data_IF_358020585505
#
_entry.id   IF_358020585505
#
_cell.length_a   1.000
_cell.length_b   1.000
_cell.length_c   1.000
_cell.angle_alpha   90.00
_cell.angle_beta   90.00
_cell.angle_gamma   90.00
#
_symmetry.space_group_name_H-M   'P 1'
#
loop_
_entity.id
_entity.type
_entity.pdbx_description
1 polymer ?
#
# COMPACT_ATOMS: atom_id res chain seq x y z
N UNK A 1 22.79 -37.62 -61.05
CA UNK A 1 23.93 -36.64 -60.58
C UNK A 1 22.63 -35.89 -59.96
N UNK A 2 22.44 -36.28 -58.54
CA UNK A 2 21.40 -35.51 -56.99
C UNK A 2 22.16 -34.46 -56.34
N UNK A 3 22.27 -33.03 -56.81
CA UNK A 3 22.78 -32.72 -55.52
C UNK A 3 21.52 -31.86 -54.52
N UNK A 4 21.78 -32.39 -52.99
CA UNK A 4 21.30 -31.94 -52.22
C UNK A 4 21.78 -30.57 -51.81
N UNK A 5 20.57 -29.47 -51.60
CA UNK A 5 21.01 -28.38 -50.81
C UNK A 5 20.54 -28.64 -49.68
N UNK A 6 21.85 -27.91 -48.39
CA UNK A 6 21.70 -28.11 -47.44
C UNK A 6 21.18 -27.02 -46.75
N UNK A 7 20.29 -26.47 -46.25
CA UNK A 7 19.45 -25.25 -45.31
C UNK A 7 19.62 -25.03 -44.24
N UNK A 8 20.85 -24.38 -44.29
CA UNK A 8 21.82 -23.51 -42.75
C UNK A 8 20.44 -22.55 -42.26
N UNK A 9 19.75 -23.34 -40.99
CA UNK A 9 18.70 -22.18 -40.25
C UNK A 9 19.73 -21.90 -39.52
N UNK A 10 19.92 -20.07 -39.16
CA UNK A 10 20.39 -19.60 -38.26
C UNK A 10 19.51 -19.22 -37.47
N UNK A 11 19.50 -20.00 -36.35
CA UNK A 11 19.24 -19.46 -35.11
C UNK A 11 19.50 -18.05 -34.40
N UNK A 12 19.14 -17.23 -34.37
CA UNK A 12 19.21 -15.94 -33.63
C UNK A 12 19.02 -16.16 -32.31
N UNK A 13 19.67 -16.10 -31.03
CA UNK A 13 19.57 -15.65 -29.61
C UNK A 13 19.05 -14.48 -29.48
N UNK A 14 17.94 -14.48 -29.29
CA UNK A 14 18.26 -12.65 -28.86
C UNK A 14 18.63 -12.36 -27.16
N UNK A 15 19.74 -11.93 -26.99
CA UNK A 15 19.92 -11.93 -25.54
C UNK A 15 19.15 -10.46 -25.09
N UNK A 16 17.84 -11.06 -24.20
CA UNK A 16 17.16 -10.61 -23.74
C UNK A 16 18.08 -9.72 -22.35
N UNK A 17 18.17 -8.02 -23.24
CA UNK A 17 18.84 -6.83 -22.04
C UNK A 17 17.91 -6.65 -21.03
N UNK A 18 18.23 -7.55 -19.73
CA UNK A 18 18.10 -7.22 -18.24
C UNK A 18 18.11 -6.22 -17.81
N UNK A 19 17.49 -4.95 -17.39
CA UNK A 19 18.02 -3.78 -17.06
C UNK A 19 17.72 -3.98 -15.41
N UNK A 20 18.90 -3.90 -14.90
CA UNK A 20 18.93 -4.22 -13.75
C UNK A 20 17.70 -3.17 -12.88
N UNK A 21 16.72 -3.69 -12.21
CA UNK A 21 15.86 -3.13 -11.45
C UNK A 21 16.97 -1.77 -10.51
N UNK A 22 16.73 -0.25 -10.67
CA UNK A 22 17.42 0.44 -9.74
C UNK A 22 17.13 0.63 -8.48
N UNK A 23 17.93 -0.38 -7.69
CA UNK A 23 18.38 0.01 -6.58
C UNK A 23 18.77 1.33 -5.93
N UNK A 24 17.87 1.47 -5.43
CA UNK A 24 17.53 2.75 -4.70
C UNK A 24 19.40 2.90 -4.14
N UNK A 25 20.00 4.32 -3.85
CA UNK A 25 21.70 4.03 -3.44
C UNK A 25 21.38 3.85 -1.95
N UNK A 26 22.16 2.31 -1.78
CA UNK A 26 22.19 1.99 -0.52
C UNK A 26 22.97 2.55 0.38
N UNK A 27 23.67 3.46 -0.23
CA UNK A 27 24.87 4.92 0.58
C UNK A 27 24.74 5.17 1.77
N UNK A 28 23.07 5.91 1.89
CA UNK A 28 22.76 6.64 2.90
C UNK A 28 21.73 6.33 3.83
N UNK A 29 21.71 5.67 4.94
CA UNK A 29 20.94 5.28 6.28
C UNK A 29 19.87 6.61 5.81
N UNK A 30 18.49 6.29 6.18
CA UNK A 30 16.94 7.52 6.27
C UNK A 30 17.18 7.35 7.67
N UNK A 31 16.84 8.30 8.57
CA UNK A 31 16.85 8.78 10.01
C UNK A 31 15.83 9.23 9.76
N UNK A 32 14.19 9.43 10.27
CA UNK A 32 13.32 9.93 10.96
C UNK A 32 12.79 10.17 12.21
N UNK A 33 13.09 10.89 12.75
CA UNK A 33 12.66 10.95 14.49
C UNK A 33 11.41 11.57 14.60
N UNK A 34 11.04 11.17 15.48
CA UNK A 34 9.40 11.29 15.56
C UNK A 34 8.53 12.66 15.53
N UNK A 35 9.74 13.64 16.48
CA UNK A 35 9.57 15.15 16.09
C UNK A 35 10.11 15.66 14.58
N UNK A 36 10.59 15.23 13.59
CA UNK A 36 10.71 15.90 12.72
C UNK A 36 9.70 15.16 11.67
N UNK A 37 8.35 14.26 11.84
CA UNK A 37 7.43 13.81 11.32
C UNK A 37 6.28 14.85 11.18
N UNK A 38 6.42 15.81 9.69
CA UNK A 38 5.50 16.86 9.31
C UNK A 38 4.42 15.41 8.95
N UNK A 39 2.97 15.68 9.28
CA UNK A 39 2.10 14.82 8.72
C UNK A 39 1.29 15.86 8.04
N UNK A 40 0.80 15.33 6.57
CA UNK A 40 0.20 16.26 5.59
C UNK A 40 -1.47 16.00 5.15
N UNK A 41 -2.34 16.35 4.81
CA UNK A 41 -3.26 15.81 4.18
C UNK A 41 -4.50 16.62 3.61
N UNK A 42 -5.19 16.47 3.13
CA UNK A 42 -6.48 17.07 2.90
C UNK A 42 -7.21 17.34 4.13
N UNK A 43 -7.91 18.47 4.78
CA UNK A 43 -9.21 18.41 5.67
C UNK A 43 -10.08 17.54 5.59
N UNK A 44 -9.94 16.63 6.86
CA UNK A 44 -11.42 15.44 6.74
C UNK A 44 -10.50 14.22 6.34
N UNK A 45 -9.44 14.18 5.76
CA UNK A 45 -8.82 13.27 5.47
C UNK A 45 -7.92 12.78 6.24
N UNK A 46 -7.59 11.52 6.02
CA UNK A 46 -6.36 10.82 7.25
C UNK A 46 -4.70 11.70 6.29
N UNK A 47 -3.95 12.11 7.46
CA UNK A 47 -2.61 12.66 7.51
C UNK A 47 -1.84 11.36 7.17
N UNK A 48 -1.09 11.76 6.05
CA UNK A 48 0.53 11.11 5.81
C UNK A 48 1.75 11.73 6.09
N UNK A 49 2.73 10.72 6.24
CA UNK A 49 4.56 11.10 5.97
C UNK A 49 4.73 10.03 5.47
N UNK A 50 5.69 10.23 4.67
CA UNK A 50 6.47 9.01 3.76
C UNK A 50 7.60 8.88 4.36
N UNK A 51 8.59 7.98 4.91
CA UNK A 51 9.51 7.27 6.02
C UNK A 51 10.50 7.22 5.28
N UNK A 52 10.12 6.69 4.14
CA UNK A 52 11.18 5.95 3.03
C UNK A 52 10.11 5.40 1.52
N UNK A 53 11.14 5.30 0.47
CA UNK A 53 10.82 5.06 -0.91
C UNK A 53 9.83 6.29 -1.23
N UNK A 54 9.25 6.13 -2.56
CA UNK A 54 8.29 6.87 -3.00
C UNK A 54 7.12 6.01 -3.41
N UNK A 55 5.52 6.43 -2.50
CA UNK A 55 4.37 5.60 -2.69
C UNK A 55 3.76 5.37 -4.43
N UNK A 56 4.10 6.76 -4.70
CA UNK A 56 3.67 7.27 -6.21
C UNK A 56 4.44 5.99 -7.48
N UNK A 57 5.73 5.50 -6.95
CA UNK A 57 6.38 5.07 -7.87
C UNK A 57 6.38 3.08 -7.53
N UNK A 58 6.91 2.04 -8.56
CA UNK A 58 7.29 0.94 -8.16
C UNK A 58 8.29 0.77 -7.49
N UNK A 59 8.41 0.12 -6.19
CA UNK A 59 9.13 -0.54 -4.93
C UNK A 59 8.87 -0.21 -3.82
N UNK A 60 9.99 -0.57 -2.73
CA UNK A 60 9.31 -0.46 -1.21
C UNK A 60 9.32 0.88 -0.83
N UNK A 61 7.79 1.04 -0.09
CA UNK A 61 7.55 2.25 0.53
C UNK A 61 7.43 2.36 1.99
N UNK A 62 7.64 3.02 2.75
CA UNK A 62 6.96 3.48 4.25
C UNK A 62 6.76 4.59 4.56
N UNK A 63 5.19 4.37 5.04
CA UNK A 63 4.55 5.95 4.96
C UNK A 63 3.99 5.91 6.20
N UNK A 64 3.72 6.46 7.19
CA UNK A 64 2.71 6.61 8.61
C UNK A 64 1.48 7.29 8.25
N UNK A 65 0.39 7.17 8.95
CA UNK A 65 -1.05 7.19 8.48
C UNK A 65 -1.43 7.73 9.89
N UNK A 66 -1.91 9.33 10.03
CA UNK A 66 -2.48 9.56 11.23
C UNK A 66 -4.29 9.94 11.01
N UNK A 67 -4.61 9.12 11.62
CA UNK A 67 -6.52 9.22 11.50
C UNK A 67 -6.87 10.12 12.91
N UNK A 68 -8.08 11.05 12.77
CA UNK A 68 -8.34 11.79 13.84
C UNK A 68 -9.51 11.09 14.17
N UNK A 69 -9.68 11.03 15.44
CA UNK A 69 -10.68 10.69 16.44
C UNK A 69 -11.98 11.22 15.78
N UNK A 70 -12.74 9.97 15.61
CA UNK A 70 -14.24 9.80 15.28
C UNK A 70 -13.67 9.46 13.16
N UNK A 71 -13.07 9.21 12.96
CA UNK A 71 -12.83 9.48 11.22
C UNK A 71 -13.30 8.01 10.84
N UNK A 72 -14.04 8.26 10.06
CA UNK A 72 -14.75 6.99 9.33
C UNK A 72 -13.41 6.57 7.86
N UNK A 73 -13.30 5.57 7.73
CA UNK A 73 -12.49 5.69 6.03
C UNK A 73 -13.69 4.65 5.17
N UNK A 74 -14.21 4.56 4.57
CA UNK A 74 -15.55 4.19 3.89
C UNK A 74 -14.77 3.15 2.62
N UNK A 75 -15.77 2.17 2.69
CA UNK A 75 -14.91 1.35 1.67
C UNK A 75 -14.11 1.45 0.49
N UNK A 76 -12.78 0.59 0.41
CA UNK A 76 -12.14 0.86 -0.86
C UNK A 76 -10.75 0.11 -0.82
N UNK A 77 -10.13 0.18 -1.77
CA UNK A 77 -9.20 -1.28 -1.74
C UNK A 77 -8.05 -0.29 -2.59
N UNK A 78 -6.86 -1.08 -2.35
CA UNK A 78 -5.38 -0.62 -2.87
C UNK A 78 -4.75 -1.52 -3.88
N UNK A 79 -4.09 -0.66 -5.22
CA UNK A 79 -3.60 -1.99 -5.84
C UNK A 79 -2.39 -2.27 -5.61
N UNK A 80 -1.66 -1.82 -4.14
CA UNK A 80 -0.42 -2.65 -3.64
C UNK A 80 0.09 -4.10 -3.75
N UNK A 81 0.97 -4.39 -4.74
CA UNK A 81 1.19 -5.98 -4.63
C UNK A 81 1.15 -6.81 -3.05
N UNK A 82 2.26 -6.21 -1.99
CA UNK A 82 2.03 -6.39 -1.16
C UNK A 82 2.29 -5.31 -0.14
N UNK A 83 1.18 -5.28 0.96
CA UNK A 83 0.87 -4.24 1.78
C UNK A 83 0.83 -5.09 3.19
N UNK A 84 1.44 -4.35 4.08
CA UNK A 84 1.39 -4.89 5.54
C UNK A 84 1.33 -3.60 6.24
N UNK A 85 0.46 -3.66 7.58
CA UNK A 85 -0.09 -2.26 8.33
C UNK A 85 0.18 -2.95 9.45
N UNK A 86 0.99 -1.82 10.69
CA UNK A 86 1.44 -1.85 11.74
C UNK A 86 0.48 -1.09 12.32
N UNK A 87 -0.59 -1.47 13.54
CA UNK A 87 -0.83 -0.17 14.71
C UNK A 87 -0.07 0.40 15.40
N UNK A 88 0.62 1.55 15.28
CA UNK A 88 1.73 2.03 16.12
C UNK A 88 0.44 2.71 17.66
N UNK A 89 0.33 3.48 17.70
CA UNK A 89 -0.86 3.83 18.72
C UNK A 89 -2.59 3.96 18.26
N UNK A 90 -3.12 3.77 19.73
CA UNK A 90 -4.94 3.80 19.64
C UNK A 90 -5.14 2.38 18.98
N UNK A 91 -6.41 2.49 19.40
CA UNK A 91 -6.73 1.19 18.60
C UNK A 91 -7.85 1.54 16.74
N UNK A 92 -7.34 0.88 16.33
CA UNK A 92 -8.11 0.74 14.72
C UNK A 92 -9.37 -0.06 14.02
N UNK A 93 -9.79 0.47 14.60
CA UNK A 93 -11.69 -1.12 13.73
C UNK A 93 -11.72 -0.94 12.33
N UNK A 94 -11.77 -2.16 12.09
CA UNK A 94 -10.78 -2.55 10.45
C UNK A 94 -11.66 -3.59 10.67
N UNK A 95 -12.49 -4.22 8.89
CA UNK A 95 -13.17 -4.49 8.48
C UNK A 95 -13.24 -5.09 7.07
N UNK A 96 -13.32 -6.56 6.43
CA UNK A 96 -13.02 -6.38 4.96
C UNK A 96 -14.82 -6.44 4.46
N UNK A 97 -15.00 -5.88 3.38
CA UNK A 97 -16.10 -5.68 2.84
C UNK A 97 -16.40 -4.42 1.67
N UNK A 98 -17.19 -4.67 0.66
CA UNK A 98 -17.49 -3.73 -0.22
C UNK A 98 -18.59 -2.73 0.70
N UNK A 99 -19.35 -2.90 1.56
CA UNK A 99 -20.21 -1.88 1.78
C UNK A 99 -20.09 -1.86 3.80
N UNK A 100 -20.34 -0.56 3.44
CA UNK A 100 -19.81 -0.09 5.01
C UNK A 100 -20.91 -0.93 6.43
N UNK A 101 -20.51 -1.68 7.24
CA UNK A 101 -21.22 -2.07 8.50
C UNK A 101 -20.45 -2.47 9.48
N UNK A 102 -21.25 -1.83 10.91
CA UNK A 102 -20.28 -1.11 11.67
C UNK A 102 -20.37 -2.83 12.62
N UNK A 103 -21.22 -3.75 12.22
CA UNK A 103 -21.23 -4.74 12.94
C UNK A 103 -20.00 -5.82 12.44
N UNK A 104 -19.20 -5.57 11.45
CA UNK A 104 -17.80 -6.43 11.21
C UNK A 104 -16.35 -6.02 11.84
N UNK A 105 -16.78 -4.60 12.08
CA UNK A 105 -15.61 -3.98 12.77
C UNK A 105 -14.71 -4.72 13.80
N UNK A 106 -13.98 -5.14 13.87
CA UNK A 106 -12.45 -5.88 14.41
C UNK A 106 -11.73 -4.60 15.30
N UNK A 107 -11.74 -4.97 16.64
CA UNK A 107 -10.60 -3.66 16.81
C UNK A 107 -9.20 -4.42 17.47
N UNK A 108 -8.52 -3.85 16.35
CA UNK A 108 -6.83 -3.54 15.95
C UNK A 108 -6.50 -2.90 17.29
N UNK A 109 -5.83 -2.88 18.42
CA UNK A 109 -4.99 -2.61 19.25
C UNK A 109 -3.57 -1.95 18.62
N UNK A 110 -3.06 -1.21 19.30
CA UNK A 110 -1.68 -0.86 19.46
C UNK A 110 -0.66 -1.91 19.09
N UNK A 111 0.12 -2.70 18.33
CA UNK A 111 1.22 -3.73 18.19
C UNK A 111 0.09 -4.37 17.19
N UNK A 112 -0.97 -4.62 17.02
CA UNK A 112 -1.25 -5.33 16.21
C UNK A 112 -0.64 -5.13 14.42
N UNK A 113 -0.42 -6.07 14.13
CA UNK A 113 0.16 -6.09 12.32
C UNK A 113 -0.90 -6.61 11.94
N UNK A 114 -1.09 -6.39 10.59
CA UNK A 114 -2.18 -7.57 9.39
C UNK A 114 -1.93 -7.28 7.82
N UNK A 115 -2.34 -7.54 7.32
CA UNK A 115 -2.06 -7.26 5.74
C UNK A 115 -3.36 -7.00 5.06
N UNK A 116 -3.16 -5.84 4.03
CA UNK A 116 -4.38 -5.55 3.11
C UNK A 116 -3.78 -6.38 1.59
N UNK A 117 -4.32 -7.64 0.81
CA UNK A 117 -4.32 -8.26 -0.11
C UNK A 117 -4.34 -7.11 -1.29
N UNK A 118 -3.87 -6.92 -2.20
CA UNK A 118 -4.08 -6.26 -3.70
C UNK A 118 -6.05 -6.41 -3.75
N UNK A 119 -6.21 -5.22 -4.00
CA UNK A 119 -7.87 -4.77 -4.82
C UNK A 119 -8.66 -5.40 -3.47
N UNK A 120 -8.55 -6.04 -2.27
CA UNK A 120 -9.41 -6.46 -1.37
C UNK A 120 -9.91 -5.35 -0.45
N UNK A 121 -11.27 -5.22 -0.89
CA UNK A 121 -12.30 -3.82 -0.28
C UNK A 121 -12.05 -4.17 1.54
N UNK A 122 -11.82 -3.16 2.10
CA UNK A 122 -12.17 -3.02 3.52
C UNK A 122 -12.61 -1.51 3.63
N UNK A 123 -12.81 -1.19 5.04
CA UNK A 123 -13.61 -0.34 5.77
C UNK A 123 -12.94 -0.42 7.11
N UNK A 124 -12.86 0.92 7.94
CA UNK A 124 -11.84 1.31 9.02
C UNK A 124 -12.28 2.69 9.60
N UNK A 125 -12.25 2.63 10.81
CA UNK A 125 -12.62 3.77 11.84
C UNK A 125 -11.80 3.86 13.21
N UNK A 126 -11.29 5.55 13.09
CA UNK A 126 -10.87 5.64 14.69
C UNK A 126 -11.73 6.15 15.81
N UNK A 127 -12.34 5.17 15.83
CA UNK A 127 -13.48 5.25 16.91
C UNK A 127 -13.19 5.93 17.84
N UNK A 128 -12.46 5.76 18.85
CA UNK A 128 -12.40 5.72 20.12
C UNK A 128 -10.74 6.59 20.95
N UNK A 129 -10.82 7.60 19.66
CA UNK A 129 -9.51 8.29 19.38
C UNK A 129 -8.83 8.87 18.33
N UNK A 130 -7.56 9.23 18.24
CA UNK A 130 -6.46 9.34 17.82
C UNK A 130 -5.60 7.72 17.26
N UNK A 131 -5.50 7.74 15.73
CA UNK A 131 -5.05 6.28 15.32
C UNK A 131 -3.81 6.66 15.00
N UNK A 132 -2.32 5.94 14.76
CA UNK A 132 -1.15 6.07 13.99
C UNK A 132 -0.87 4.61 13.41
N UNK A 133 -1.06 4.51 11.96
CA UNK A 133 -0.31 3.37 11.19
C UNK A 133 0.70 3.15 10.70
N UNK A 134 1.38 2.15 10.22
CA UNK A 134 2.88 2.07 9.65
C UNK A 134 2.09 1.15 8.42
N UNK A 135 2.75 1.75 7.72
CA UNK A 135 2.48 0.51 5.95
C UNK A 135 3.42 0.81 5.55
N UNK A 136 3.66 -0.93 5.12
CA UNK A 136 5.12 -0.86 4.69
C UNK A 136 5.00 -1.71 3.10
N UNK A 137 4.85 -1.26 2.39
CA UNK A 137 4.32 -2.08 1.09
C UNK A 137 5.33 -1.84 -0.39
N UNK A 138 4.70 -2.20 -1.70
CA UNK A 138 5.40 -2.15 -2.66
C UNK A 138 4.54 -1.69 -3.48
N UNK A 139 4.79 -0.13 -3.84
CA UNK A 139 4.16 0.57 -4.76
C UNK A 139 4.20 -0.12 -6.40
N UNK A 140 3.25 1.15 -6.92
CA UNK A 140 3.06 2.03 -6.73
C UNK A 140 1.73 1.70 -5.88
N UNK A 141 0.80 3.06 -4.96
CA UNK A 141 -0.26 2.79 -3.97
C UNK A 141 -1.22 4.14 -4.67
N UNK A 142 -2.64 3.52 -3.97
CA UNK A 142 -3.33 4.21 -4.32
C UNK A 142 -4.47 4.28 -3.87
N UNK A 143 -5.82 5.14 -3.67
CA UNK A 143 -6.90 4.51 -2.91
C UNK A 143 -8.20 4.52 -3.44
N UNK A 144 -8.47 3.49 -4.27
CA UNK A 144 -9.89 3.58 -5.16
C UNK A 144 -11.38 3.19 -4.28
N UNK A 145 -11.63 4.09 -4.23
CA UNK A 145 -13.22 3.94 -3.48
C UNK A 145 -14.21 3.51 -4.13
N UNK A 146 -15.12 2.48 -2.93
CA UNK A 146 -16.36 1.52 -3.57
C UNK A 146 -17.45 2.54 -3.10
N UNK A 147 -18.11 3.02 -4.47
CA UNK A 147 -19.51 3.58 -4.53
C UNK A 147 -20.68 2.62 -3.09
N UNK A 148 -21.26 2.91 -2.31
CA UNK A 148 -21.62 2.54 -1.40
C UNK A 148 -23.03 3.08 -2.15
N UNK A 149 -24.46 1.39 -1.57
CA UNK A 149 -25.37 1.46 -2.16
C UNK A 149 -26.32 3.01 -0.92
N UNK A 150 -27.19 3.81 -1.38
CA UNK A 150 -27.74 4.34 -0.51
C UNK A 150 -28.53 3.54 -0.43
N UNK A 151 -28.76 4.03 1.50
CA UNK A 151 -29.83 3.44 2.38
C UNK A 151 -31.19 3.78 1.86
N UNK A 152 -31.86 2.94 1.40
CA UNK A 152 -33.58 3.50 1.34
C UNK A 152 -34.10 2.97 2.45
#
# INVERSE_FOLDING_TARGET
MNTRAASLVLAICTAGVWTPAHAQNADSSVVKLPQDMIYEGPAGAPQHVTLFGDPSKPGLYVDRIKFMPGMKVMPHWHPDTVRTVLVMSGTFYFAVGEQWDESKLKAYPAGTLYSEPARSPHFAWAKDGEVILQVTAIGPTGNVPIPQKSQQ
#
